data_IF_764158403016
#
_entry.id   IF_764158403016
#
_cell.length_a   1.000
_cell.length_b   1.000
_cell.length_c   1.000
_cell.angle_alpha   90.00
_cell.angle_beta   90.00
_cell.angle_gamma   90.00
#
_symmetry.space_group_name_H-M   'P 1'
#
loop_
_entity.id
_entity.type
_entity.pdbx_description
1 polymer ?
#
# COMPACT_ATOMS: atom_id res chain seq x y z
N UNK A 1 25.42 -77.45 46.58
CA UNK A 1 26.16 -76.97 46.29
C UNK A 1 25.54 -76.72 44.95
N UNK A 2 25.19 -75.39 44.81
CA UNK A 2 24.90 -74.72 43.68
C UNK A 2 25.16 -73.08 43.91
N UNK A 3 25.52 -72.56 42.80
CA UNK A 3 26.32 -70.87 43.27
C UNK A 3 25.05 -70.02 42.19
N UNK A 4 24.75 -69.03 42.35
CA UNK A 4 23.37 -68.48 41.38
C UNK A 4 24.32 -67.59 40.96
N UNK A 5 24.16 -67.68 39.50
CA UNK A 5 24.74 -66.77 38.81
C UNK A 5 23.86 -64.88 39.03
N UNK A 6 24.88 -64.22 39.47
CA UNK A 6 24.02 -62.74 39.19
C UNK A 6 23.78 -62.42 37.54
N UNK A 7 22.87 -61.74 37.13
CA UNK A 7 22.91 -60.83 35.86
C UNK A 7 22.66 -59.64 36.43
N UNK A 8 23.74 -58.98 36.43
CA UNK A 8 23.21 -57.87 36.40
C UNK A 8 22.96 -57.27 34.98
N UNK A 9 21.81 -56.32 34.85
CA UNK A 9 20.88 -55.97 33.88
C UNK A 9 21.00 -54.51 34.16
N UNK A 10 21.55 -53.87 33.23
CA UNK A 10 22.11 -52.59 32.76
C UNK A 10 20.78 -51.97 32.30
N UNK A 11 19.81 -51.27 33.24
CA UNK A 11 18.73 -50.28 32.81
C UNK A 11 19.42 -48.76 31.41
N UNK A 12 19.21 -49.25 30.80
CA UNK A 12 20.03 -47.94 29.80
C UNK A 12 18.31 -47.13 29.46
N UNK A 13 18.25 -45.89 30.65
CA UNK A 13 17.27 -44.80 30.36
C UNK A 13 17.52 -43.96 29.51
N UNK A 14 17.12 -44.19 27.92
CA UNK A 14 16.72 -43.10 27.26
C UNK A 14 16.02 -42.19 27.49
N UNK A 15 17.10 -40.85 27.73
CA UNK A 15 15.95 -39.71 28.24
C UNK A 15 15.89 -39.33 26.70
N UNK A 16 14.51 -39.19 26.51
CA UNK A 16 14.17 -38.47 25.16
C UNK A 16 13.85 -37.02 25.69
N UNK A 17 14.73 -35.93 24.76
CA UNK A 17 14.48 -34.57 25.37
C UNK A 17 13.25 -34.15 24.29
N UNK A 18 12.01 -34.13 24.54
CA UNK A 18 11.32 -33.64 23.58
C UNK A 18 11.36 -32.04 23.95
N UNK A 19 11.88 -31.47 21.97
CA UNK A 19 12.43 -30.48 21.76
C UNK A 19 11.13 -29.82 21.79
N UNK A 20 10.19 -28.83 22.21
CA UNK A 20 9.13 -27.79 21.89
C UNK A 20 9.72 -26.60 21.36
N UNK A 21 9.29 -27.19 20.21
CA UNK A 21 9.68 -25.29 19.25
C UNK A 21 8.89 -24.91 19.60
N UNK A 22 9.30 -23.48 20.17
CA UNK A 22 7.97 -22.47 20.51
C UNK A 22 8.15 -21.57 19.46
N UNK A 23 7.04 -21.70 18.08
CA UNK A 23 7.23 -20.81 17.01
C UNK A 23 7.04 -19.76 17.81
N UNK A 24 8.00 -18.74 17.39
CA UNK A 24 8.06 -17.11 18.11
C UNK A 24 6.87 -16.63 16.90
N UNK A 25 5.47 -16.56 17.47
CA UNK A 25 4.93 -15.62 16.56
C UNK A 25 6.17 -14.23 16.48
N UNK A 26 6.09 -13.61 15.41
CA UNK A 26 7.14 -12.32 15.35
C UNK A 26 5.80 -11.22 15.59
N UNK A 27 6.49 -10.84 17.17
CA UNK A 27 5.93 -9.68 17.93
C UNK A 27 5.59 -8.35 17.06
N UNK A 28 4.64 -7.55 16.62
CA UNK A 28 4.21 -6.59 16.01
C UNK A 28 5.09 -5.77 15.91
N UNK A 29 6.32 -5.38 15.25
CA UNK A 29 7.43 -4.13 15.14
C UNK A 29 6.81 -2.97 15.77
N UNK A 30 7.30 -2.21 16.75
CA UNK A 30 6.64 -1.01 17.51
C UNK A 30 7.47 -0.16 16.39
N UNK A 31 7.20 0.43 15.67
CA UNK A 31 7.81 1.30 14.77
C UNK A 31 6.82 1.30 13.15
N UNK A 32 5.76 0.68 13.00
CA UNK A 32 5.26 0.60 12.00
C UNK A 32 4.31 2.36 11.86
N UNK A 33 5.45 3.45 11.26
CA UNK A 33 4.48 4.95 11.38
C UNK A 33 3.51 4.46 10.11
N UNK A 34 2.08 4.40 10.34
CA UNK A 34 1.30 3.80 9.31
C UNK A 34 1.31 4.21 8.04
N UNK A 35 0.94 3.70 7.10
CA UNK A 35 1.11 4.23 5.74
C UNK A 35 0.10 5.52 5.45
N UNK A 36 1.24 6.55 5.68
CA UNK A 36 0.69 7.94 5.18
C UNK A 36 -0.70 8.14 3.80
N UNK A 37 -0.41 7.35 3.23
CA UNK A 37 -1.31 7.19 2.44
C UNK A 37 -3.14 6.10 2.64
N UNK A 38 -3.21 5.74 4.43
CA UNK A 38 -3.83 5.29 4.61
C UNK A 38 -4.60 6.37 5.75
N UNK A 39 -5.49 6.88 5.67
CA UNK A 39 -6.40 7.91 6.61
C UNK A 39 -7.35 7.34 7.14
N UNK A 40 -8.06 7.23 8.32
CA UNK A 40 -9.45 7.49 8.83
C UNK A 40 -10.85 7.53 7.77
N UNK A 41 -10.41 8.67 6.97
CA UNK A 41 -11.14 9.10 6.08
C UNK A 41 -11.16 8.48 4.48
N UNK A 42 -9.56 7.79 4.09
CA UNK A 42 -9.99 7.43 2.85
C UNK A 42 -8.08 6.88 2.45
N UNK A 43 -8.22 6.79 1.55
CA UNK A 43 -6.74 6.11 0.86
C UNK A 43 -6.36 6.99 -0.17
N UNK A 44 -5.27 7.51 -0.29
CA UNK A 44 -4.76 7.64 -1.78
C UNK A 44 -3.14 6.73 -2.13
N UNK A 45 -3.61 6.89 -3.38
CA UNK A 45 -2.91 5.54 -4.13
C UNK A 45 -3.15 5.50 -5.64
N UNK A 46 -2.34 4.29 -6.42
CA UNK A 46 -2.44 4.23 -7.67
C UNK A 46 -3.68 2.83 -8.14
N UNK A 47 -4.14 3.13 -8.90
CA UNK A 47 -5.39 1.91 -9.09
C UNK A 47 -4.22 0.25 -9.45
N UNK A 48 -4.60 -0.46 -9.03
CA UNK A 48 -4.06 -1.90 -9.33
C UNK A 48 -4.46 -2.48 -10.60
N UNK A 49 -6.01 -2.97 -9.80
CA UNK A 49 -7.19 -3.49 -10.18
C UNK A 49 -8.66 -2.81 -10.30
N UNK A 50 -9.64 -3.16 -11.31
CA UNK A 50 -11.20 -2.74 -11.37
C UNK A 50 -11.67 -3.86 -11.15
N UNK A 51 -12.44 -4.15 -10.12
CA UNK A 51 -13.36 -5.28 -9.81
C UNK A 51 -14.92 -4.44 -11.05
N UNK A 52 -15.28 -4.60 -11.58
CA UNK A 52 -16.48 -4.26 -12.11
C UNK A 52 -18.11 -4.59 -11.20
N UNK A 53 -17.45 -6.44 -11.49
CA UNK A 53 -18.95 -7.02 -10.81
C UNK A 53 -18.91 -6.66 -9.58
N UNK A 54 -17.78 -7.08 -8.71
CA UNK A 54 -17.98 -6.47 -7.44
C UNK A 54 -18.07 -5.65 -6.85
N UNK A 55 -17.82 -4.37 -7.99
CA UNK A 55 -17.82 -3.01 -7.68
C UNK A 55 -16.24 -2.40 -6.37
N UNK A 56 -15.28 -2.91 -6.44
CA UNK A 56 -14.32 -3.35 -6.08
C UNK A 56 -12.79 -2.43 -6.86
N UNK A 57 -12.15 -1.18 -6.38
CA UNK A 57 -10.62 -1.28 -6.57
C UNK A 57 -9.96 -1.50 -6.10
N UNK A 58 -9.07 -2.31 -6.23
CA UNK A 58 -6.99 -2.18 -5.38
C UNK A 58 -6.45 -1.06 -5.93
N UNK A 59 -6.23 -0.37 -4.53
CA UNK A 59 -5.57 0.94 -4.63
C UNK A 59 -4.02 0.30 -3.74
N UNK A 60 -2.90 1.09 -4.84
CA UNK A 60 -1.60 0.45 -3.70
C UNK A 60 -1.15 1.97 -4.12
N UNK A 61 -0.60 1.73 -2.40
CA UNK A 61 -0.38 3.36 -1.77
C UNK A 61 0.99 3.68 -2.32
N UNK A 62 1.47 4.51 -1.98
CA UNK A 62 3.00 4.99 -2.03
C UNK A 62 4.01 4.31 -1.48
N UNK A 63 3.66 3.81 -0.25
CA UNK A 63 4.13 2.82 0.69
C UNK A 63 4.33 1.39 0.40
N UNK A 64 3.69 1.79 -0.18
CA UNK A 64 2.92 -0.15 -0.92
C UNK A 64 2.36 -1.30 -0.60
N UNK A 65 1.58 -0.49 0.28
CA UNK A 65 0.30 -1.18 0.65
C UNK A 65 -0.47 -1.75 -0.45
N UNK A 66 -1.46 -2.30 0.14
CA UNK A 66 -2.82 -2.75 -0.77
C UNK A 66 -4.18 -2.52 -0.25
N UNK A 67 -4.79 -1.80 -0.97
CA UNK A 67 -5.89 -1.12 0.34
C UNK A 67 -7.46 -1.87 -1.38
N UNK A 68 -8.59 -2.62 -0.49
CA UNK A 68 -9.82 -2.54 -1.36
C UNK A 68 -10.30 -1.35 -0.63
N UNK A 69 -10.93 -1.22 -2.24
CA UNK A 69 -11.76 0.51 -2.14
C UNK A 69 -13.24 -0.20 -2.27
N UNK A 70 -13.97 -0.36 -1.67
CA UNK A 70 -15.51 -1.03 -1.95
C UNK A 70 -16.30 0.44 -2.78
N UNK A 71 -16.90 0.59 -3.65
CA UNK A 71 -17.68 1.58 -4.09
C UNK A 71 -19.00 1.18 -4.04
N UNK A 72 -19.98 2.00 -3.60
CA UNK A 72 -21.61 1.91 -3.54
C UNK A 72 -22.45 2.92 -4.74
N UNK A 73 -23.38 2.67 -5.54
CA UNK A 73 -23.95 3.11 -6.29
C UNK A 73 -24.35 4.87 -6.32
N UNK A 74 -24.37 4.98 -5.16
CA UNK A 74 -24.40 6.89 -4.64
C UNK A 74 -22.53 7.04 -4.55
N UNK A 75 -21.74 6.24 -5.22
CA UNK A 75 -19.93 6.48 -5.03
C UNK A 75 -20.52 7.89 -6.11
N UNK A 76 -20.08 9.16 -5.68
CA UNK A 76 -19.85 10.16 -6.62
C UNK A 76 -18.09 9.82 -7.34
N UNK A 77 -17.83 9.83 -8.41
CA UNK A 77 -16.59 9.76 -9.47
C UNK A 77 -16.55 11.08 -10.00
N UNK A 78 -15.03 11.90 -9.47
CA UNK A 78 -14.91 13.08 -10.31
C UNK A 78 -13.39 12.89 -10.59
N UNK A 79 -13.10 13.56 -11.79
CA UNK A 79 -11.85 13.84 -12.37
C UNK A 79 -11.20 15.33 -11.98
N UNK A 80 -9.91 15.09 -10.90
CA UNK A 80 -9.16 16.59 -10.93
C UNK A 80 -8.09 16.74 -11.57
N UNK A 81 -7.84 17.74 -12.54
CA UNK A 81 -6.73 18.00 -13.10
C UNK A 81 -5.51 18.00 -11.86
N UNK A 82 -4.39 16.97 -12.61
CA UNK A 82 -2.77 17.53 -11.64
C UNK A 82 -2.74 18.60 -11.70
N UNK A 83 -2.56 19.50 -10.12
CA UNK A 83 -1.81 20.34 -9.67
C UNK A 83 -3.14 20.99 -9.13
N UNK A 84 -4.52 20.47 -8.99
CA UNK A 84 -5.55 21.36 -8.62
C UNK A 84 -5.80 21.02 -7.30
N UNK A 85 -5.59 21.82 -6.34
CA UNK A 85 -5.89 21.82 -5.31
C UNK A 85 -7.51 21.80 -4.00
N UNK A 86 -8.18 22.42 -5.25
CA UNK A 86 -9.73 22.36 -5.10
C UNK A 86 -10.50 21.27 -5.83
N UNK A 87 -11.87 21.00 -5.32
CA UNK A 87 -12.57 20.09 -5.89
C UNK A 87 -13.82 21.06 -7.42
N UNK A 88 -13.42 22.50 -6.91
CA UNK A 88 -14.32 23.17 -7.92
C UNK A 88 -14.55 22.68 -8.99
N UNK A 89 -12.92 22.51 -9.49
CA UNK A 89 -12.67 22.23 -11.36
C UNK A 89 -13.05 21.29 -11.74
N UNK A 90 -13.51 20.22 -10.63
CA UNK A 90 -13.76 18.77 -10.65
C UNK A 90 -14.66 18.31 -12.03
N UNK A 91 -14.20 17.34 -12.70
CA UNK A 91 -15.63 16.93 -13.95
C UNK A 91 -15.97 15.84 -13.17
N UNK A 92 -17.10 15.61 -13.11
CA UNK A 92 -17.97 14.30 -13.05
C UNK A 92 -17.44 13.40 -14.21
N UNK A 93 -17.25 11.86 -13.36
CA UNK A 93 -16.93 10.70 -14.31
C UNK A 93 -17.73 9.67 -14.01
N UNK A 94 -17.75 8.50 -14.79
CA UNK A 94 -17.99 7.16 -14.51
C UNK A 94 -16.97 6.21 -14.14
N UNK A 95 -17.66 5.20 -13.66
CA UNK A 95 -16.66 4.28 -13.26
C UNK A 95 -16.25 3.54 -14.56
N UNK A 96 -16.15 3.45 -16.03
CA UNK A 96 -16.03 3.04 -17.13
C UNK A 96 -14.32 4.33 -17.34
N UNK A 97 -14.17 5.13 -16.64
CA UNK A 97 -13.35 6.13 -17.10
C UNK A 97 -11.96 6.14 -15.90
N UNK A 98 -12.24 5.23 -14.78
CA UNK A 98 -11.24 4.94 -14.04
C UNK A 98 -10.37 3.79 -15.06
N UNK A 99 -9.00 3.97 -15.06
CA UNK A 99 -8.24 3.17 -15.76
C UNK A 99 -7.50 2.92 -14.61
N UNK A 100 -6.33 1.32 -15.18
CA UNK A 100 -5.43 1.09 -13.98
C UNK A 100 -4.05 1.80 -14.51
N UNK A 101 -3.30 2.54 -13.14
CA UNK A 101 -2.47 3.37 -13.05
C UNK A 101 -2.80 4.91 -12.82
N UNK A 102 -3.74 4.69 -12.96
CA UNK A 102 -4.50 6.09 -12.30
C UNK A 102 -4.21 6.31 -10.82
N UNK A 103 -4.31 7.53 -10.52
CA UNK A 103 -3.91 8.09 -8.91
C UNK A 103 -5.29 8.23 -8.74
N UNK A 104 -5.93 7.96 -7.48
CA UNK A 104 -7.08 8.19 -6.77
C UNK A 104 -6.73 8.60 -5.28
N UNK A 105 -7.77 9.45 -5.13
CA UNK A 105 -8.09 9.28 -3.66
C UNK A 105 -9.91 8.94 -3.63
N UNK A 106 -9.77 7.84 -3.15
CA UNK A 106 -11.10 7.21 -2.47
C UNK A 106 -10.80 7.79 -1.19
N UNK A 107 -12.10 8.57 -0.84
CA UNK A 107 -12.92 9.36 0.38
C UNK A 107 -14.05 8.58 0.84
N UNK A 108 -13.97 8.20 2.06
CA UNK A 108 -14.90 7.09 2.85
C UNK A 108 -14.68 6.74 4.13
N UNK A 109 -14.78 5.81 4.15
CA UNK A 109 -14.61 5.22 6.13
C UNK A 109 -13.99 4.00 5.77
N UNK A 110 -12.77 4.43 6.64
CA UNK A 110 -11.12 3.45 6.57
C UNK A 110 -11.74 1.97 8.02
N UNK A 111 -11.90 1.16 7.44
CA UNK A 111 -11.62 -0.19 8.43
C UNK A 111 -10.54 -0.30 9.16
N UNK A 112 -10.90 -0.85 10.48
CA UNK A 112 -10.01 -0.44 11.47
C UNK A 112 -8.63 -1.68 11.39
N UNK A 113 -8.51 -2.73 10.48
CA UNK A 113 -7.41 -3.03 9.71
C UNK A 113 -6.90 -2.08 8.74
N UNK A 114 -7.56 -1.52 8.32
CA UNK A 114 -6.43 -0.34 6.96
C UNK A 114 -6.53 -0.84 5.96
N UNK A 115 -7.40 -1.89 5.85
CA UNK A 115 -6.71 -3.01 4.50
C UNK A 115 -8.40 -2.60 3.56
N UNK A 116 -9.23 -2.42 4.13
CA UNK A 116 -10.55 -1.62 3.14
C UNK A 116 -11.20 -0.61 3.56
N UNK A 117 -11.63 0.21 2.23
CA UNK A 117 -12.27 1.51 2.49
C UNK A 117 -13.56 1.60 1.98
N UNK A 118 -14.70 1.72 2.35
CA UNK A 118 -15.97 2.00 2.01
C UNK A 118 -15.97 3.50 1.72
N UNK A 119 -16.14 3.52 -0.08
CA UNK A 119 -15.55 5.13 -0.16
C UNK A 119 -17.03 5.42 -0.65
N UNK A 120 -17.44 7.21 -0.32
CA UNK A 120 -18.53 7.70 -1.09
C UNK A 120 -18.23 8.48 -1.73
N UNK A 121 -16.83 9.12 -2.18
CA UNK A 121 -16.62 9.64 -3.08
C UNK A 121 -14.66 9.34 -3.69
N UNK A 122 -14.62 9.05 -4.98
CA UNK A 122 -13.73 8.59 -5.92
C UNK A 122 -12.91 9.71 -6.83
N UNK A 123 -11.90 10.51 -6.26
CA UNK A 123 -11.30 11.63 -7.14
C UNK A 123 -10.07 11.02 -8.14
N UNK A 124 -10.23 11.07 -9.16
CA UNK A 124 -9.10 10.56 -10.29
C UNK A 124 -8.71 11.57 -10.82
N UNK A 125 -6.65 11.07 -11.01
CA UNK A 125 -6.23 11.75 -11.86
C UNK A 125 -5.33 10.61 -12.53
N UNK A 126 -5.79 11.14 -13.79
CA UNK A 126 -5.67 10.53 -14.73
C UNK A 126 -3.89 10.45 -15.27
N UNK A 127 -3.86 9.39 -14.98
CA UNK A 127 -1.81 8.77 -15.05
C UNK A 127 -1.68 9.49 -16.90
N UNK A 128 -2.54 9.67 -17.36
CA UNK A 128 -2.40 10.17 -18.89
C UNK A 128 -1.72 12.08 -18.61
N UNK A 129 -3.15 12.55 -17.55
CA UNK A 129 -3.26 13.92 -17.43
C UNK A 129 -1.49 14.06 -16.53
N UNK A 130 -1.24 13.52 -15.41
CA UNK A 130 -0.05 13.22 -14.78
C UNK A 130 0.94 12.94 -15.76
N UNK A 131 1.49 12.67 -16.64
CA UNK A 131 2.60 12.31 -17.10
C UNK A 131 2.53 13.51 -18.53
N UNK A 132 1.24 14.22 -18.95
CA UNK A 132 1.15 15.59 -19.70
C UNK A 132 2.01 16.37 -19.02
N UNK A 133 1.42 16.90 -17.64
CA UNK A 133 2.09 17.47 -16.99
C UNK A 133 3.72 17.73 -16.41
N UNK A 134 3.54 16.42 -16.58
CA UNK A 134 5.51 16.26 -15.29
C UNK A 134 6.17 16.59 -17.37
N UNK A 135 5.30 16.36 -18.43
CA UNK A 135 6.40 16.42 -19.82
C UNK A 135 6.29 17.64 -19.91
N UNK A 136 5.53 18.84 -19.69
CA UNK A 136 4.90 20.01 -19.46
C UNK A 136 6.20 21.03 -19.29
N UNK A 137 6.00 20.29 -17.47
CA UNK A 137 7.09 20.87 -17.12
C UNK A 137 8.91 20.57 -17.32
N UNK A 138 9.21 19.62 -17.23
CA UNK A 138 9.91 19.00 -18.09
C UNK A 138 10.78 19.77 -19.28
N UNK A 139 9.73 20.25 -20.18
CA UNK A 139 10.37 21.23 -20.98
C UNK A 139 10.12 22.58 -20.91
N UNK A 140 9.44 22.73 -19.78
CA UNK A 140 9.77 24.39 -19.10
C UNK A 140 11.49 24.82 -18.52
N UNK A 141 11.55 23.11 -17.34
CA UNK A 141 13.01 23.49 -17.06
C UNK A 141 14.09 23.48 -18.29
N UNK A 142 14.16 22.59 -19.36
CA UNK A 142 14.75 22.81 -20.31
C UNK A 142 15.13 23.94 -21.16
N UNK A 143 13.99 24.74 -21.26
CA UNK A 143 13.93 25.53 -21.34
C UNK A 143 14.76 27.06 -20.88
N UNK A 144 14.30 27.11 -19.46
CA UNK A 144 14.63 28.16 -18.01
C UNK A 144 15.72 27.18 -17.44
N UNK A 145 16.11 26.19 -17.50
CA UNK A 145 17.38 25.28 -16.62
C UNK A 145 18.07 25.78 -17.23
N UNK A 146 19.06 26.06 -16.18
CA UNK A 146 20.63 26.09 -16.33
C UNK A 146 21.46 24.34 -16.40
N UNK A 147 22.06 24.52 -17.32
CA UNK A 147 22.37 22.66 -17.17
C UNK A 147 23.78 22.98 -16.96
N UNK A 148 24.05 22.28 -15.90
CA UNK A 148 25.88 22.53 -16.17
C UNK A 148 26.14 21.17 -15.05
N UNK A 149 27.68 21.02 -15.19
CA UNK A 149 28.17 20.15 -14.09
C UNK A 149 28.67 20.72 -12.87
N UNK A 150 28.83 20.31 -11.65
CA UNK A 150 29.01 21.19 -10.52
C UNK A 150 30.13 20.76 -10.24
N UNK A 151 31.29 21.42 -10.59
CA UNK A 151 32.70 21.48 -10.69
C UNK A 151 33.52 21.63 -8.87
N UNK A 152 32.68 22.43 -8.79
CA UNK A 152 33.38 23.31 -7.03
C UNK A 152 31.96 23.56 -6.17
N UNK A 153 32.05 22.96 -4.89
CA UNK A 153 31.12 24.08 -3.71
C UNK A 153 32.17 24.70 -3.02
N UNK A 154 31.79 25.84 -3.17
CA UNK A 154 32.48 27.01 -1.68
C UNK A 154 31.33 26.88 -0.92
N UNK A 155 31.86 26.36 0.53
CA UNK A 155 30.69 26.47 1.79
C UNK A 155 31.62 27.86 2.39
N UNK A 156 30.36 28.27 2.29
CA UNK A 156 30.67 30.07 3.08
C UNK A 156 30.68 29.58 4.60
#
# INVERSE_FOLDING_TARGET
MTTPFRSVLLFSIAILTFQISIAQTPAPSPGQSGDSGITPNGVIGEVKALDAAGKQLIVKTDAGSLVTVSVADSTSYLRLAPGEKTLTNATKITWADIGEGDRVFARGTTSEDRKSVLSRTVIVMSKADIAKKQDAERAEWRRRGLLGVVTALNPA
#
